data_IF_904439271338
#
_entry.id   IF_904439271338
#
_cell.length_a   1.000
_cell.length_b   1.000
_cell.length_c   1.000
_cell.angle_alpha   90.00
_cell.angle_beta   90.00
_cell.angle_gamma   90.00
#
_symmetry.space_group_name_H-M   'P 1'
#
loop_
_entity.id
_entity.type
_entity.pdbx_description
1 polymer ?
#
# COMPACT_ATOMS: atom_id res chain seq x y z
N UNK A 1 4.97 -15.75 -41.74
CA UNK A 1 5.37 -17.34 -41.98
C UNK A 1 6.58 -17.86 -41.21
N UNK A 2 7.67 -16.92 -41.99
CA UNK A 2 8.98 -17.26 -41.11
C UNK A 2 9.11 -16.85 -39.80
N UNK A 3 8.77 -15.13 -39.50
CA UNK A 3 8.80 -14.70 -38.31
C UNK A 3 7.91 -15.29 -37.59
N UNK A 4 6.74 -15.85 -37.95
CA UNK A 4 5.70 -16.02 -36.43
C UNK A 4 6.63 -17.44 -35.92
N UNK A 5 7.11 -18.50 -36.71
CA UNK A 5 8.07 -19.54 -36.11
C UNK A 5 9.05 -18.75 -35.31
N UNK A 6 10.05 -18.21 -35.29
CA UNK A 6 10.78 -17.48 -35.28
C UNK A 6 10.28 -16.94 -33.63
N UNK A 7 9.14 -16.26 -33.22
CA UNK A 7 8.58 -15.43 -31.98
C UNK A 7 7.84 -16.51 -31.21
N UNK A 8 7.04 -17.88 -32.34
CA UNK A 8 6.78 -18.78 -31.24
C UNK A 8 7.75 -20.16 -30.39
N UNK A 9 8.95 -19.65 -31.29
CA UNK A 9 10.35 -20.46 -30.77
C UNK A 9 11.03 -20.12 -29.55
N UNK A 10 11.01 -18.92 -29.68
CA UNK A 10 11.41 -17.65 -28.64
C UNK A 10 10.90 -17.98 -27.33
N UNK A 11 9.29 -18.14 -27.25
CA UNK A 11 8.70 -18.06 -26.34
C UNK A 11 8.43 -19.23 -25.47
N UNK A 12 8.49 -20.37 -26.22
CA UNK A 12 9.04 -21.49 -26.38
C UNK A 12 10.05 -21.92 -25.08
N UNK A 13 11.01 -21.90 -25.78
CA UNK A 13 12.12 -21.49 -24.60
C UNK A 13 12.12 -20.91 -23.34
N UNK A 14 12.17 -19.65 -23.53
CA UNK A 14 11.56 -18.53 -22.50
C UNK A 14 10.79 -19.49 -21.57
N UNK A 15 9.18 -19.42 -21.77
CA UNK A 15 8.87 -20.51 -20.95
C UNK A 15 9.68 -21.56 -20.44
N UNK A 16 10.06 -22.34 -20.99
CA UNK A 16 11.24 -23.90 -20.70
C UNK A 16 11.99 -23.24 -19.80
N UNK A 17 12.81 -22.05 -19.91
CA UNK A 17 13.70 -21.53 -18.85
C UNK A 17 13.07 -21.09 -17.82
N UNK A 18 11.90 -20.55 -17.50
CA UNK A 18 11.11 -19.84 -15.94
C UNK A 18 10.65 -21.31 -15.92
N UNK A 19 9.92 -22.51 -16.24
CA UNK A 19 9.55 -23.67 -15.50
C UNK A 19 10.55 -24.27 -15.17
N UNK A 20 11.84 -24.10 -15.50
CA UNK A 20 13.01 -25.26 -15.04
C UNK A 20 13.71 -24.38 -13.61
N UNK A 21 14.24 -22.82 -14.16
CA UNK A 21 15.23 -22.20 -12.91
C UNK A 21 14.30 -21.00 -12.30
N UNK A 22 13.19 -20.48 -12.55
CA UNK A 22 12.32 -19.86 -12.27
C UNK A 22 12.41 -18.30 -12.76
N UNK A 23 11.51 -17.11 -12.45
CA UNK A 23 11.73 -16.40 -13.16
C UNK A 23 12.84 -15.45 -12.88
N UNK A 24 13.29 -15.78 -11.38
CA UNK A 24 14.26 -14.95 -10.93
C UNK A 24 15.78 -14.96 -12.43
N UNK A 25 15.87 -16.16 -12.95
CA UNK A 25 16.68 -16.69 -14.02
C UNK A 25 16.78 -15.38 -14.93
N UNK A 26 15.86 -14.29 -14.83
CA UNK A 26 15.33 -13.77 -16.23
C UNK A 26 16.26 -12.47 -15.91
N UNK A 27 16.60 -11.43 -17.04
CA UNK A 27 17.20 -9.94 -16.74
C UNK A 27 15.52 -9.74 -16.26
N UNK A 28 15.59 -8.28 -15.97
CA UNK A 28 14.28 -7.52 -16.31
C UNK A 28 13.52 -6.83 -17.57
N UNK A 29 14.23 -6.84 -18.83
CA UNK A 29 13.52 -6.88 -19.85
C UNK A 29 12.85 -7.99 -20.07
N UNK A 30 13.50 -9.33 -20.04
CA UNK A 30 12.98 -10.48 -20.04
C UNK A 30 11.84 -11.04 -19.45
N UNK A 31 12.38 -10.89 -18.04
CA UNK A 31 10.93 -11.00 -17.21
C UNK A 31 9.37 -10.40 -17.44
N UNK A 32 10.05 -8.83 -18.14
CA UNK A 32 8.78 -8.03 -18.26
C UNK A 32 8.40 -8.20 -19.74
N UNK A 33 9.27 -8.77 -21.04
CA UNK A 33 8.55 -9.37 -21.73
C UNK A 33 8.12 -11.13 -21.67
N UNK A 34 7.94 -11.72 -20.91
CA UNK A 34 7.50 -12.81 -20.35
C UNK A 34 6.27 -12.54 -20.02
N UNK A 35 5.92 -11.15 -18.95
CA UNK A 35 4.46 -11.21 -18.40
C UNK A 35 4.16 -10.59 -19.81
N UNK A 36 4.12 -10.09 -20.82
CA UNK A 36 3.37 -9.29 -21.83
C UNK A 36 3.05 -10.61 -22.91
N UNK A 37 3.93 -11.69 -22.42
CA UNK A 37 3.01 -12.53 -23.58
C UNK A 37 2.00 -13.06 -23.37
N UNK A 38 0.81 -12.40 -22.20
CA UNK A 38 -0.26 -13.11 -21.65
C UNK A 38 -1.01 -11.86 -21.85
N UNK A 39 -0.81 -10.57 -22.62
CA UNK A 39 -1.18 -9.23 -23.44
C UNK A 39 -1.28 -9.21 -24.84
N UNK A 40 0.01 -9.72 -25.08
CA UNK A 40 0.07 -10.03 -27.13
C UNK A 40 1.01 -10.86 -27.51
N UNK A 41 0.02 -12.06 -27.67
CA UNK A 41 0.04 -13.80 -28.09
C UNK A 41 1.01 -13.60 -29.29
N UNK A 42 1.26 -12.99 -30.15
CA UNK A 42 1.21 -12.96 -31.74
C UNK A 42 2.62 -12.16 -31.95
N UNK A 43 3.03 -10.87 -31.55
CA UNK A 43 3.74 -10.16 -31.96
C UNK A 43 4.93 -10.14 -30.57
N UNK A 44 6.56 -9.39 -31.46
CA UNK A 44 7.46 -9.35 -30.49
C UNK A 44 7.28 -8.45 -29.34
N UNK A 45 7.77 -8.97 -28.01
CA UNK A 45 7.31 -8.27 -26.95
C UNK A 45 8.52 -7.59 -26.45
N UNK A 46 9.56 -8.36 -27.38
CA UNK A 46 11.50 -8.00 -26.57
C UNK A 46 11.36 -6.21 -27.01
N UNK A 47 11.17 -6.05 -27.89
CA UNK A 47 11.55 -4.08 -28.00
C UNK A 47 10.42 -3.68 -27.23
N UNK A 48 9.29 -3.88 -27.07
CA UNK A 48 8.61 -3.75 -26.06
C UNK A 48 9.11 -3.15 -24.47
N UNK A 49 9.34 -4.04 -24.25
CA UNK A 49 9.93 -4.74 -22.92
C UNK A 49 11.35 -3.57 -22.77
N UNK A 50 12.15 -3.46 -23.78
CA UNK A 50 13.33 -2.68 -23.39
C UNK A 50 12.57 -1.16 -23.62
N UNK A 51 11.78 -0.69 -24.81
CA UNK A 51 11.21 0.68 -24.59
C UNK A 51 10.51 0.87 -23.14
N UNK A 52 10.06 -0.03 -21.91
CA UNK A 52 9.13 0.27 -21.17
C UNK A 52 10.76 0.25 -19.67
N UNK A 53 11.65 -0.26 -19.69
CA UNK A 53 12.34 -0.29 -18.95
C UNK A 53 13.51 0.92 -19.26
N UNK A 54 13.52 1.27 -20.33
CA UNK A 54 13.92 2.48 -20.77
C UNK A 54 13.62 3.98 -20.36
N UNK A 55 12.32 3.90 -20.55
CA UNK A 55 11.26 4.34 -20.07
C UNK A 55 11.00 5.17 -18.74
N UNK A 56 11.34 3.75 -17.92
CA UNK A 56 10.62 3.99 -16.57
C UNK A 56 11.74 4.18 -15.45
N UNK A 57 12.89 3.59 -16.22
CA UNK A 57 14.26 2.99 -15.64
C UNK A 57 14.38 1.28 -15.18
N UNK A 58 13.33 0.73 -14.33
CA UNK A 58 13.80 -0.07 -14.02
C UNK A 58 12.43 -0.82 -13.91
N UNK A 59 12.69 -2.74 -13.66
CA UNK A 59 11.25 -3.52 -13.72
C UNK A 59 10.08 -2.90 -12.86
N UNK A 60 10.44 -2.80 -11.38
CA UNK A 60 10.08 -2.28 -10.44
C UNK A 60 8.96 -1.09 -10.47
N UNK A 61 10.03 0.15 -11.10
CA UNK A 61 9.28 1.61 -11.54
C UNK A 61 7.93 1.07 -12.86
N UNK A 62 8.65 0.13 -13.69
CA UNK A 62 7.52 -0.43 -14.74
C UNK A 62 5.99 -1.06 -14.59
N UNK A 63 6.28 -1.94 -13.32
CA UNK A 63 5.13 -2.48 -12.26
C UNK A 63 3.91 -1.58 -11.66
N UNK A 64 4.93 -0.45 -11.20
CA UNK A 64 4.20 0.83 -10.10
C UNK A 64 4.07 1.67 -10.83
N UNK A 65 3.94 1.67 -12.08
CA UNK A 65 3.50 3.06 -13.30
C UNK A 65 1.92 3.37 -13.32
N UNK A 66 1.00 3.87 -13.37
CA UNK A 66 -0.10 4.26 -13.32
C UNK A 66 -0.48 4.06 -14.95
N UNK A 67 -1.47 3.31 -14.77
CA UNK A 67 -2.11 2.57 -16.39
C UNK A 67 -2.15 3.70 -17.47
N UNK A 68 -2.40 5.01 -17.34
CA UNK A 68 -1.74 5.86 -17.81
C UNK A 68 -0.97 6.86 -18.57
N UNK A 69 0.03 6.02 -17.64
CA UNK A 69 1.29 6.10 -17.81
C UNK A 69 2.04 5.20 -18.89
N UNK A 70 1.36 3.83 -18.81
CA UNK A 70 2.28 2.96 -19.20
C UNK A 70 1.82 3.31 -20.56
N UNK A 71 0.69 3.54 -21.13
CA UNK A 71 0.04 3.90 -22.12
C UNK A 71 0.55 5.16 -23.14
N UNK A 72 1.09 5.77 -22.86
CA UNK A 72 2.23 6.58 -23.07
C UNK A 72 3.06 6.31 -24.00
N UNK A 73 3.61 4.85 -23.48
CA UNK A 73 4.92 4.08 -24.43
C UNK A 73 4.19 3.53 -25.45
N UNK A 74 5.22 3.72 -26.77
CA UNK A 74 4.54 3.46 -27.98
C UNK A 74 4.69 1.60 -28.09
N UNK A 75 3.07 1.77 -28.28
CA UNK A 75 2.98 -0.04 -28.13
C UNK A 75 2.30 -0.82 -26.88
N UNK A 76 2.29 0.08 -26.11
CA UNK A 76 1.35 -0.45 -24.62
C UNK A 76 -0.28 -0.07 -25.00
N UNK A 77 -0.68 -0.95 -24.88
CA UNK A 77 -2.01 -1.08 -25.43
C UNK A 77 -2.96 -0.95 -23.79
N UNK A 78 -4.71 -0.66 -23.93
CA UNK A 78 -5.09 -1.02 -22.47
C UNK A 78 -5.13 -2.31 -21.47
N UNK A 79 -4.94 -3.05 -22.73
CA UNK A 79 -4.91 -4.58 -22.20
C UNK A 79 -3.41 -4.81 -21.50
N UNK A 80 -2.58 -4.61 -21.57
CA UNK A 80 -1.19 -4.63 -21.32
C UNK A 80 -1.16 -3.66 -20.27
N UNK A 81 -1.11 -2.40 -20.48
CA UNK A 81 -1.19 -1.49 -19.12
C UNK A 81 -1.91 -1.99 -17.82
N UNK A 82 -3.29 -2.54 -18.07
CA UNK A 82 -4.22 -3.18 -17.16
C UNK A 82 -3.32 -4.81 -16.66
N UNK A 83 -2.88 -5.36 -17.35
CA UNK A 83 -1.94 -6.62 -16.96
C UNK A 83 -0.81 -6.47 -16.07
N UNK A 84 0.36 -5.49 -16.27
CA UNK A 84 1.35 -4.81 -15.65
C UNK A 84 0.88 -4.38 -14.27
N UNK A 85 -0.41 -3.51 -14.60
CA UNK A 85 -0.99 -2.63 -13.08
C UNK A 85 -1.42 -4.13 -11.94
N UNK A 86 -2.30 -4.95 -12.50
CA UNK A 86 -2.40 -6.31 -11.87
C UNK A 86 -1.66 -6.95 -11.25
N UNK A 87 -0.25 -7.26 -11.97
CA UNK A 87 0.81 -7.62 -10.69
C UNK A 87 0.89 -7.22 -9.44
N UNK A 88 1.02 -6.05 -9.43
CA UNK A 88 1.21 -5.21 -7.85
C UNK A 88 0.41 -5.44 -7.10
N UNK A 89 -1.76 -5.51 -7.76
CA UNK A 89 -3.04 -5.48 -7.20
C UNK A 89 -2.48 -7.23 -6.57
N UNK A 90 -2.35 -7.49 -7.57
CA UNK A 90 -2.52 -9.71 -6.98
C UNK A 90 -1.44 -9.47 -5.64
N UNK A 91 -0.01 -8.73 -6.06
CA UNK A 91 1.10 -8.89 -4.69
C UNK A 91 0.56 -8.41 -3.19
N UNK A 92 -0.13 -7.75 -3.74
CA UNK A 92 -0.63 -6.69 -2.52
C UNK A 92 -1.83 -7.55 -2.30
N UNK A 93 -2.98 -8.17 -2.90
CA UNK A 93 -3.89 -9.10 -2.45
C UNK A 93 -3.20 -10.12 -1.67
N UNK A 94 -2.49 -11.01 -2.03
CA UNK A 94 -1.98 -12.04 -1.57
C UNK A 94 -1.39 -11.79 -0.15
N UNK A 95 -0.32 -10.50 0.05
CA UNK A 95 0.22 -10.23 1.43
C UNK A 95 -1.06 -9.99 2.00
N UNK A 96 -2.04 -9.25 2.24
CA UNK A 96 -3.23 -8.78 2.61
C UNK A 96 -3.89 -10.53 2.89
N UNK A 97 -3.97 -11.35 1.93
CA UNK A 97 -4.50 -12.81 2.41
C UNK A 97 -3.75 -13.29 2.90
N UNK A 98 -2.38 -13.72 2.89
CA UNK A 98 -1.35 -14.33 3.64
C UNK A 98 -1.61 -13.79 5.60
N UNK A 99 -1.70 -13.25 5.97
CA UNK A 99 -2.00 -12.18 7.00
C UNK A 99 -2.96 -13.40 7.87
N UNK A 100 -3.86 -14.15 8.16
CA UNK A 100 -4.56 -14.79 8.44
C UNK A 100 -4.33 -15.39 9.77
N UNK A 101 -2.75 -15.24 10.31
CA UNK A 101 -2.26 -15.45 11.54
C UNK A 101 -2.87 -14.34 12.44
N UNK A 102 -3.49 -14.45 13.32
CA UNK A 102 -3.94 -13.73 14.58
C UNK A 102 -2.70 -12.94 15.21
N UNK A 103 -2.21 -12.08 13.69
CA UNK A 103 -0.40 -11.38 14.84
C UNK A 103 -0.96 -9.87 15.46
N UNK A 104 -0.68 -9.88 16.83
CA UNK A 104 -0.62 -9.03 17.64
C UNK A 104 0.60 -7.64 17.47
N UNK A 105 -0.19 -6.51 17.04
CA UNK A 105 0.25 -4.88 16.97
C UNK A 105 0.68 -4.31 17.57
N UNK A 106 1.33 -5.27 19.22
CA UNK A 106 1.55 -4.26 20.13
C UNK A 106 3.36 -3.75 20.33
N UNK A 107 3.90 -3.84 18.98
CA UNK A 107 5.32 -3.40 18.73
C UNK A 107 5.01 -2.43 17.52
N UNK A 108 5.90 -1.61 17.54
CA UNK A 108 6.29 -0.24 15.93
C UNK A 108 6.74 -1.58 15.40
N UNK A 109 7.87 -2.22 15.49
CA UNK A 109 8.07 -3.05 14.42
C UNK A 109 6.86 -3.98 13.95
N UNK A 110 6.10 -4.79 14.54
CA UNK A 110 4.53 -5.68 14.47
C UNK A 110 3.49 -4.60 13.32
N UNK A 111 3.65 -3.62 13.84
CA UNK A 111 2.81 -2.51 13.25
C UNK A 111 3.07 -1.83 11.69
N UNK A 112 4.59 -1.39 11.54
CA UNK A 112 5.19 -0.95 10.47
C UNK A 112 5.20 -2.56 9.40
N UNK A 113 5.60 -3.78 9.54
CA UNK A 113 5.53 -5.06 9.29
C UNK A 113 3.73 -4.97 8.51
N UNK A 114 3.02 -5.03 9.15
CA UNK A 114 1.76 -4.99 9.05
C UNK A 114 1.06 -4.09 8.41
N UNK A 115 1.60 -2.83 8.45
CA UNK A 115 0.83 -1.97 7.36
C UNK A 115 1.64 -1.57 6.37
N UNK A 116 2.83 -1.85 5.64
CA UNK A 116 3.86 -1.55 4.64
C UNK A 116 3.07 -2.53 3.65
N UNK A 117 2.62 -3.23 3.39
CA UNK A 117 2.03 -3.61 2.12
C UNK A 117 0.64 -3.66 1.66
N UNK A 118 0.05 -2.64 2.37
CA UNK A 118 -1.22 -1.39 2.34
C UNK A 118 -0.84 -0.75 1.28
N UNK A 119 0.38 -0.38 1.26
CA UNK A 119 1.28 0.62 0.42
C UNK A 119 2.01 0.45 -1.03
N UNK A 120 1.70 -0.51 -0.70
CA UNK A 120 2.97 -0.94 -2.02
C UNK A 120 2.15 -1.12 -3.32
N UNK A 121 2.87 -0.08 -4.21
CA UNK A 121 2.44 0.21 -5.61
C UNK A 121 1.29 1.51 -5.11
N UNK A 122 1.32 1.93 -4.29
CA UNK A 122 0.20 3.08 -4.16
C UNK A 122 0.97 4.51 -4.61
N UNK A 123 0.78 5.34 -5.43
CA UNK A 123 1.42 6.40 -5.92
C UNK A 123 0.97 7.73 -5.10
N UNK A 124 -0.38 7.67 -4.68
CA UNK A 124 -0.69 8.72 -4.53
C UNK A 124 -0.96 8.95 -2.27
N UNK A 125 -1.14 9.68 -1.84
CA UNK A 125 -1.29 9.57 -0.21
C UNK A 125 -2.28 9.12 0.08
N UNK A 126 -2.30 8.09 0.87
CA UNK A 126 -3.53 6.78 1.49
C UNK A 126 -3.58 7.61 3.35
N UNK A 127 -4.41 7.23 3.73
CA UNK A 127 -4.29 7.26 5.67
C UNK A 127 -5.26 5.90 5.47
N UNK A 128 -5.21 5.20 6.61
CA UNK A 128 -5.82 3.75 7.25
C UNK A 128 -6.29 4.38 8.39
N UNK A 129 -6.97 3.51 9.14
CA UNK A 129 -7.60 3.10 10.59
C UNK A 129 -7.13 1.95 10.64
N UNK A 130 -6.48 1.29 11.23
CA UNK A 130 -6.28 -0.30 11.50
C UNK A 130 -6.93 -0.42 12.49
N UNK A 131 -7.96 -0.59 12.89
CA UNK A 131 -9.08 -1.17 14.03
C UNK A 131 -8.26 -2.54 15.04
N UNK A 132 -8.37 -2.52 16.47
CA UNK A 132 -7.74 -3.91 16.77
C UNK A 132 -8.77 -4.31 18.26
N UNK A 133 -8.96 -5.78 17.95
CA UNK A 133 -9.31 -5.96 19.23
C UNK A 133 -8.61 -5.93 20.73
N UNK A 134 -9.00 -6.28 21.81
CA UNK A 134 -8.47 -6.20 22.96
C UNK A 134 -6.81 -6.80 22.88
N UNK A 135 -7.07 -8.26 22.17
CA UNK A 135 -5.80 -8.67 21.90
C UNK A 135 -4.37 -8.09 20.80
N UNK A 136 -4.59 -6.52 20.75
CA UNK A 136 -4.16 -5.74 19.67
C UNK A 136 -3.94 -6.21 17.65
N UNK A 137 -4.76 -7.36 18.00
CA UNK A 137 -4.77 -8.04 16.53
C UNK A 137 -5.78 -7.28 15.40
N UNK A 138 -5.68 -7.08 14.64
CA UNK A 138 -6.00 -6.39 13.30
C UNK A 138 -7.62 -6.88 13.54
N UNK A 139 -8.88 -6.41 13.31
CA UNK A 139 -10.25 -6.48 12.91
C UNK A 139 -10.64 -6.22 11.90
N UNK A 140 -10.20 -4.76 11.13
CA UNK A 140 -10.82 -4.15 9.96
C UNK A 140 -9.17 -3.12 9.58
N UNK A 141 -9.23 -3.23 8.51
CA UNK A 141 -8.20 -2.13 7.83
C UNK A 141 -9.39 -1.48 7.36
N UNK A 142 -9.57 -0.19 7.39
CA UNK A 142 -10.20 1.03 6.82
C UNK A 142 -9.34 2.46 6.38
N UNK A 143 -9.56 2.39 4.87
CA UNK A 143 -8.86 3.46 3.99
C UNK A 143 -9.47 4.69 4.73
N UNK A 144 -9.21 5.71 5.33
CA UNK A 144 -10.09 6.73 5.71
C UNK A 144 -9.42 8.08 4.93
N UNK A 145 -8.86 8.42 4.16
CA UNK A 145 -8.47 9.46 2.97
C UNK A 145 -7.58 9.08 2.02
N UNK A 146 -8.12 9.43 0.93
CA UNK A 146 -7.27 9.61 -0.14
C UNK A 146 -6.99 10.69 -0.74
N UNK A 147 -5.79 11.35 -1.34
CA UNK A 147 -5.26 12.45 -2.01
C UNK A 147 -4.23 13.28 -1.71
N UNK A 148 -3.94 14.51 -2.06
CA UNK A 148 -2.17 15.37 -1.72
C UNK A 148 -2.15 15.86 -0.57
N UNK A 149 -0.86 15.73 -0.23
CA UNK A 149 -0.44 15.52 1.28
C UNK A 149 -1.18 16.60 2.34
N UNK A 150 -1.42 17.84 1.78
CA UNK A 150 -2.13 19.14 2.50
C UNK A 150 -2.82 19.36 2.72
N UNK A 151 -4.23 18.46 2.23
CA UNK A 151 -5.82 18.48 2.66
C UNK A 151 -6.42 17.30 2.89
N UNK A 152 -6.19 16.15 3.64
CA UNK A 152 -6.70 15.25 3.67
C UNK A 152 -7.97 15.45 4.19
N UNK A 153 -9.11 15.37 4.01
CA UNK A 153 -10.64 15.41 4.35
C UNK A 153 -10.53 13.99 4.70
N UNK A 154 -10.62 13.98 6.53
CA UNK A 154 -10.78 12.39 6.82
C UNK A 154 -12.38 12.28 7.14
N UNK A 155 -13.21 11.62 6.17
CA UNK A 155 -14.28 10.83 6.26
C UNK A 155 -14.57 10.70 7.95
N UNK A 156 -14.98 11.54 8.99
CA UNK A 156 -15.09 11.27 9.98
C UNK A 156 -16.07 10.54 10.16
N UNK A 157 -17.42 10.69 9.13
CA UNK A 157 -18.80 9.56 9.59
C UNK A 157 -18.34 8.05 9.23
N UNK A 158 -17.42 8.14 7.99
CA UNK A 158 -17.12 6.82 8.25
C UNK A 158 -16.29 6.02 9.05
N UNK A 159 -15.15 6.84 9.42
CA UNK A 159 -14.20 6.66 10.63
C UNK A 159 -15.25 6.08 11.64
N UNK A 160 -16.18 7.22 12.45
CA UNK A 160 -17.17 7.00 13.72
C UNK A 160 -17.75 5.66 13.75
N UNK A 161 -18.68 5.27 12.30
CA UNK A 161 -19.48 4.13 12.01
C UNK A 161 -18.33 2.79 11.89
N UNK A 162 -17.69 2.48 11.45
CA UNK A 162 -16.15 1.56 11.14
C UNK A 162 -15.80 1.07 13.28
N UNK A 163 -15.95 2.35 13.88
CA UNK A 163 -15.50 2.33 15.08
C UNK A 163 -16.44 1.29 15.83
N UNK A 164 -17.89 2.15 15.74
CA UNK A 164 -19.08 1.69 16.22
C UNK A 164 -19.28 -0.29 15.52
N UNK A 165 -19.41 -0.06 14.41
CA UNK A 165 -20.09 -1.28 14.22
C UNK A 165 -18.33 -2.73 14.94
N UNK A 166 -17.37 -2.38 14.86
CA UNK A 166 -16.30 -3.18 15.33
C UNK A 166 -16.20 -3.63 16.67
N UNK A 167 -17.01 -2.75 17.56
CA UNK A 167 -16.65 -2.81 18.93
C UNK A 167 -15.50 -2.91 19.45
N UNK A 168 -14.59 -2.38 18.27
CA UNK A 168 -13.09 -1.94 18.60
C UNK A 168 -12.96 -0.96 19.79
N UNK A 169 -12.30 -0.80 20.69
CA UNK A 169 -11.64 -0.10 21.84
C UNK A 169 -10.14 1.11 21.42
N UNK A 170 -9.55 0.31 20.10
CA UNK A 170 -8.18 0.60 20.36
C UNK A 170 -7.84 0.72 18.54
N UNK A 171 -7.08 1.58 18.17
CA UNK A 171 -6.34 1.33 16.66
C UNK A 171 -5.14 2.16 16.54
N UNK A 172 -4.79 1.69 15.03
CA UNK A 172 -3.45 2.59 15.08
C UNK A 172 -3.68 2.92 13.57
N UNK A 173 -3.15 4.19 13.35
CA UNK A 173 -2.93 4.77 12.32
C UNK A 173 -1.99 4.89 11.15
N UNK A 174 -2.32 4.70 10.08
CA UNK A 174 -0.84 4.66 8.67
C UNK A 174 -0.78 5.26 7.66
N UNK A 175 -0.06 6.06 7.43
CA UNK A 175 -0.11 6.73 6.18
C UNK A 175 0.92 6.11 5.39
N UNK A 176 1.26 6.54 3.68
CA UNK A 176 2.30 6.68 2.90
C UNK A 176 2.91 8.20 2.53
N UNK A 177 3.94 8.09 2.60
CA UNK A 177 4.98 9.12 1.78
C UNK A 177 5.33 8.62 0.65
N UNK A 178 4.74 8.82 -0.70
CA UNK A 178 5.25 7.94 -1.63
C UNK A 178 6.31 8.64 -2.53
N UNK A 179 6.42 9.96 -1.98
CA UNK A 179 7.64 10.73 -2.54
C UNK A 179 8.79 10.60 -1.48
N UNK A 180 8.73 10.85 -0.21
CA UNK A 180 9.70 11.57 1.06
C UNK A 180 9.91 10.69 1.78
N UNK A 181 10.19 10.73 2.93
CA UNK A 181 10.94 9.98 3.99
C UNK A 181 9.65 9.28 4.91
N UNK A 182 9.94 8.81 5.52
CA UNK A 182 9.51 8.18 6.43
C UNK A 182 9.82 8.92 8.16
N UNK A 183 9.41 10.16 7.80
CA UNK A 183 9.11 11.49 8.56
C UNK A 183 8.01 12.06 9.31
N UNK A 184 7.65 12.02 10.22
CA UNK A 184 6.14 12.85 10.60
C UNK A 184 6.38 14.71 10.38
N UNK A 185 5.49 15.21 9.38
CA UNK A 185 5.00 16.26 9.01
C UNK A 185 4.42 16.97 10.17
N UNK A 186 4.24 18.01 10.24
CA UNK A 186 3.40 19.06 10.67
C UNK A 186 1.81 18.45 10.26
N UNK A 187 2.00 18.70 9.47
CA UNK A 187 -0.03 17.69 8.82
C UNK A 187 -0.03 16.75 9.55
N UNK A 188 0.64 15.91 9.46
CA UNK A 188 0.07 14.28 10.10
C UNK A 188 -0.39 14.79 11.58
N UNK A 189 0.62 15.56 12.48
CA UNK A 189 0.54 15.97 13.56
C UNK A 189 -0.92 16.11 14.38
N UNK A 190 -1.23 16.74 13.39
CA UNK A 190 -2.16 17.51 13.51
C UNK A 190 -4.06 16.90 12.82
N UNK A 191 -3.69 15.90 11.66
CA UNK A 191 -4.27 15.23 11.38
C UNK A 191 -4.65 14.04 12.51
N UNK A 192 -3.44 13.89 12.69
CA UNK A 192 -3.68 12.64 14.13
C UNK A 192 -4.40 12.90 14.88
N UNK A 193 -4.43 14.55 15.76
CA UNK A 193 -4.69 14.95 17.09
C UNK A 193 -6.47 15.18 16.88
N UNK A 194 -6.65 15.67 15.75
CA UNK A 194 -7.76 16.02 15.49
C UNK A 194 -9.03 14.70 15.17
N UNK A 195 -8.04 13.38 14.70
CA UNK A 195 -8.70 11.88 14.56
C UNK A 195 -8.95 11.45 16.21
N UNK A 196 -7.60 11.41 16.72
CA UNK A 196 -7.66 11.03 18.23
C UNK A 196 -8.85 11.77 18.99
N UNK A 197 -8.82 13.18 19.42
CA UNK A 197 -10.30 13.94 19.73
C UNK A 197 -11.48 13.43 19.33
N UNK A 198 -11.63 13.31 17.88
CA UNK A 198 -12.85 12.74 17.57
C UNK A 198 -13.69 11.04 17.76
N UNK A 199 -12.39 10.68 17.61
CA UNK A 199 -12.23 8.87 18.40
C UNK A 199 -12.42 9.09 19.56
N UNK A 200 -11.88 9.60 20.53
CA UNK A 200 -11.79 9.83 21.93
C UNK A 200 -13.38 10.01 22.85
N UNK A 201 -14.02 10.78 21.96
CA UNK A 201 -15.69 10.72 22.31
C UNK A 201 -16.29 9.46 22.42
N UNK A 202 -15.85 8.94 21.70
CA UNK A 202 -16.53 7.25 21.76
C UNK A 202 -15.43 6.31 22.40
N UNK A 203 -14.89 6.69 23.40
CA UNK A 203 -13.77 5.56 24.42
C UNK A 203 -12.78 5.18 23.43
N UNK A 204 -12.76 5.62 22.47
CA UNK A 204 -11.32 4.98 21.52
C UNK A 204 -10.07 5.28 21.39
N UNK A 205 -9.09 4.80 21.21
CA UNK A 205 -7.70 5.35 21.18
C UNK A 205 -6.99 4.80 20.10
N UNK A 206 -6.57 5.80 19.76
CA UNK A 206 -5.17 6.12 18.68
C UNK A 206 -3.97 5.41 19.78
N UNK A 207 -3.41 4.31 19.28
CA UNK A 207 -2.59 3.62 19.99
C UNK A 207 -0.92 4.39 19.26
N UNK A 208 -0.69 4.64 17.83
CA UNK A 208 0.19 4.71 17.37
C UNK A 208 -0.49 5.67 15.90
N UNK A 209 0.95 5.66 15.21
CA UNK A 209 0.69 6.17 13.63
C UNK A 209 1.94 5.97 13.06
N UNK A 210 1.88 5.35 11.99
CA UNK A 210 2.75 4.84 11.23
C UNK A 210 2.74 5.74 10.30
N UNK A 211 4.16 5.35 9.47
CA UNK A 211 4.33 6.36 8.48
C UNK A 211 4.82 5.43 7.58
N UNK A 212 5.11 5.04 6.37
CA UNK A 212 5.67 4.20 5.20
C UNK A 212 6.49 5.38 3.92
N UNK A 213 7.14 5.15 3.74
CA UNK A 213 8.02 5.78 2.38
C UNK A 213 8.97 4.47 1.94
N UNK A 214 8.63 4.48 0.90
CA UNK A 214 8.91 3.01 0.30
C UNK A 214 8.99 1.78 0.81
N UNK A 215 10.53 1.38 0.74
CA UNK A 215 10.77 0.48 2.26
C UNK A 215 10.78 0.78 4.19
N UNK A 216 10.69 2.37 4.07
CA UNK A 216 11.16 2.78 5.52
C UNK A 216 9.94 2.58 6.46
N UNK A 217 9.65 2.31 7.25
CA UNK A 217 8.57 2.77 8.31
C UNK A 217 8.93 3.63 9.83
N UNK A 218 8.05 4.36 10.13
CA UNK A 218 8.41 5.41 11.05
C UNK A 218 7.01 5.22 11.97
N UNK A 219 7.38 4.96 13.28
CA UNK A 219 6.36 5.30 14.64
C UNK A 219 6.43 6.21 15.34
N UNK A 220 5.00 7.29 15.65
CA UNK A 220 5.34 8.17 15.96
C UNK A 220 5.66 8.39 17.70
N UNK A 221 4.99 7.09 18.05
CA UNK A 221 5.00 7.32 19.41
C UNK A 221 6.52 6.58 19.88
N UNK A 222 7.26 5.97 18.66
CA UNK A 222 8.46 5.94 19.43
C UNK A 222 9.54 6.92 19.07
N UNK A 223 9.31 7.78 18.23
CA UNK A 223 9.97 9.52 17.95
C UNK A 223 9.38 10.25 18.96
N UNK A 224 8.30 9.74 19.83
CA UNK A 224 7.60 10.95 20.57
C UNK A 224 7.16 12.12 20.10
N UNK A 225 6.33 11.69 18.87
CA UNK A 225 5.95 13.08 18.11
C UNK A 225 4.37 12.35 17.41
N UNK A 226 3.87 11.65 18.19
CA UNK A 226 2.34 11.38 19.00
C UNK A 226 1.77 12.22 19.57
N UNK A 227 0.71 13.02 19.08
CA UNK A 227 0.07 13.95 19.79
C UNK A 227 -0.34 13.40 21.58
N UNK A 228 -0.13 14.66 22.53
CA UNK A 228 -0.95 13.75 23.64
C UNK A 228 -2.44 14.15 23.62
N UNK A 229 -3.43 13.07 23.92
CA UNK A 229 -4.85 13.28 24.01
C UNK A 229 -4.92 13.46 25.47
N UNK A 230 -5.17 14.82 25.81
CA UNK A 230 -5.81 15.50 27.34
C UNK A 230 -7.16 15.18 27.09
N UNK A 231 -7.41 14.04 27.87
CA UNK A 231 -8.80 13.80 28.13
C UNK A 231 -9.37 15.53 29.29
N UNK A 232 -9.61 16.42 28.97
CA UNK A 232 -10.14 16.63 29.80
C UNK A 232 -11.44 16.49 30.95
N UNK A 233 -10.45 16.18 32.15
CA UNK A 233 -10.72 15.91 32.99
C UNK A 233 -12.25 16.38 34.38
N UNK A 234 -12.70 17.75 33.52
CA UNK A 234 -13.47 18.54 33.50
C UNK A 234 -15.20 18.27 34.14
N UNK A 235 -15.23 17.40 33.43
CA UNK A 235 -16.75 16.23 34.06
C UNK A 235 -17.31 15.65 35.01
N UNK A 236 -16.04 15.33 35.61
CA UNK A 236 -16.18 14.28 37.07
C UNK A 236 -16.29 14.82 38.10
N UNK A 237 -15.77 16.06 38.37
CA UNK A 237 -16.34 17.20 40.12
C UNK A 237 -17.86 17.27 40.40
N UNK A 238 -18.43 16.75 39.90
CA UNK A 238 -20.00 17.61 40.23
C UNK A 238 -20.94 16.26 40.61
N UNK A 239 -19.92 15.23 41.52
CA UNK A 239 -20.73 14.35 41.96
C UNK A 239 -20.25 13.61 43.39
N UNK A 240 -19.28 15.04 43.73
CA UNK A 240 -19.41 14.43 45.66
C UNK A 240 -19.45 15.70 45.85
N UNK A 241 -20.60 16.31 46.55
CA UNK A 241 -21.40 17.01 47.61
C UNK A 241 -22.15 16.81 47.96
#
# INVERSE_FOLDING_TARGET
MADENLHAKHRARMQERVERDGLDSLAEHEALEYLLFLSIPRADTNALAHRLIQHFGDFCKVLEAEPEELMQVEGVGPKSARLISTVMACSRYYELKKRKTRLSLNSAETAIAYVKPLFRGVQNEQLYLILLDDACCPVQDLRIAEGVPNRVAVDTRKLLRAVARTNSTCGILAHNHPTGLAIPSEADRLTTYHIMEVTGQLGFTIMDHIIIAGEDGCSMLNRGSLPEYRVNSGVLQAASR
#
